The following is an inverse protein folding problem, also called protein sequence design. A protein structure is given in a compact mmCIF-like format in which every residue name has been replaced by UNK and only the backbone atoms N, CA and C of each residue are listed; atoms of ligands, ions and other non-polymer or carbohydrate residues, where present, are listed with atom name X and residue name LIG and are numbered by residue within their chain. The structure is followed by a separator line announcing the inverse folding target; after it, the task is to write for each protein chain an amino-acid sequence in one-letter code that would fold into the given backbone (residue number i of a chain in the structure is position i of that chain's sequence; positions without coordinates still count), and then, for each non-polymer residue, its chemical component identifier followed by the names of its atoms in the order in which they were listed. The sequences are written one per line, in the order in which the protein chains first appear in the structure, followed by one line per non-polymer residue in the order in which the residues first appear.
data_IF_960673137643
#
_entry.id   IF_960673137643
#
_cell.length_a   1.000
_cell.length_b   1.000
_cell.length_c   1.000
_cell.angle_alpha   90.00
_cell.angle_beta   90.00
_cell.angle_gamma   90.00
#
_symmetry.space_group_name_H-M   'P 1'
#
loop_
_entity.id
_entity.type
_entity.pdbx_description
1 polymer ?
#
# COMPACT_ATOMS: atom_id res chain seq x y z
N UNK A 1 -12.50 27.87 8.85
CA UNK A 1 -11.12 27.67 8.68
C UNK A 1 -10.56 26.20 9.13
N UNK A 2 -11.70 25.54 8.26
CA UNK A 2 -11.97 24.25 8.72
C UNK A 2 -11.37 22.77 7.88
N UNK A 3 -10.55 21.88 8.89
CA UNK A 3 -10.17 20.80 8.19
C UNK A 3 -11.31 19.87 8.17
N UNK A 4 -11.37 19.94 6.53
CA UNK A 4 -12.11 18.40 6.31
C UNK A 4 -11.47 17.82 6.32
N UNK A 5 -11.36 16.45 7.09
CA UNK A 5 -10.82 15.44 7.32
C UNK A 5 -11.15 14.34 6.58
N UNK A 6 -12.10 14.33 5.56
CA UNK A 6 -12.14 13.01 4.72
C UNK A 6 -11.33 12.17 4.22
N UNK A 7 -9.87 11.95 4.99
CA UNK A 7 -8.76 11.17 4.31
C UNK A 7 -9.59 9.71 3.93
N UNK A 8 -9.80 9.58 2.54
CA UNK A 8 -10.98 8.25 1.99
C UNK A 8 -9.36 7.35 1.26
N UNK A 9 -9.18 5.96 2.05
CA UNK A 9 -8.07 5.08 1.63
C UNK A 9 -8.60 3.93 1.01
N UNK A 10 -8.45 3.47 0.10
CA UNK A 10 -9.14 1.89 -0.71
C UNK A 10 -7.65 1.27 -0.98
N UNK A 11 -8.13 0.24 -0.02
CA UNK A 11 -7.41 -0.63 -0.04
C UNK A 11 -8.14 -1.90 -1.43
N UNK A 12 -7.23 -2.07 -2.50
CA UNK A 12 -7.51 -3.05 -3.22
C UNK A 12 -7.41 -4.12 -3.45
N UNK A 13 -8.20 -5.40 -3.04
CA UNK A 13 -8.29 -6.41 -2.41
C UNK A 13 -8.53 -7.45 -3.55
N UNK A 14 -7.98 -8.90 -3.28
CA UNK A 14 -7.54 -9.33 -5.17
C UNK A 14 -8.76 -9.79 -5.59
N UNK A 15 -8.68 -9.56 -6.39
CA UNK A 15 -10.51 -9.77 -7.20
C UNK A 15 -9.69 -11.61 -8.33
N UNK A 16 -10.52 -12.44 -7.84
CA UNK A 16 -10.12 -13.64 -8.34
C UNK A 16 -10.88 -13.74 -9.44
N UNK A 17 -11.84 -13.11 -10.24
CA UNK A 17 -12.64 -13.05 -11.07
C UNK A 17 -11.51 -13.14 -12.60
N UNK A 18 -10.65 -11.86 -12.25
CA UNK A 18 -10.00 -11.27 -13.49
C UNK A 18 -10.15 -10.56 -14.63
N UNK A 19 -11.50 -9.69 -14.08
CA UNK A 19 -12.38 -8.69 -14.43
C UNK A 19 -11.56 -7.15 -13.92
N UNK A 20 -10.77 -7.03 -14.28
CA UNK A 20 -10.37 -5.45 -13.65
C UNK A 20 -10.76 -4.80 -14.87
N UNK A 21 -11.64 -4.32 -14.16
CA UNK A 21 -11.73 -2.90 -14.30
C UNK A 21 -12.78 -1.71 -13.79
N UNK A 22 -13.81 -2.77 -12.98
CA UNK A 22 -15.09 -3.10 -12.43
C UNK A 22 -15.60 -1.53 -11.41
N UNK A 23 -15.10 -0.07 -12.31
CA UNK A 23 -14.97 1.00 -11.83
C UNK A 23 -13.81 1.67 -10.97
N UNK A 24 -12.60 0.77 -11.26
CA UNK A 24 -11.69 1.25 -10.46
C UNK A 24 -11.11 2.40 -11.06
N UNK A 25 -11.14 2.32 -11.99
CA UNK A 25 -10.22 2.92 -12.69
C UNK A 25 -11.53 4.86 -12.81
N UNK A 26 -12.34 4.56 -12.38
CA UNK A 26 -13.28 6.10 -12.07
C UNK A 26 -12.67 6.52 -10.40
N UNK A 27 -12.90 5.16 -9.76
CA UNK A 27 -12.28 5.12 -8.35
C UNK A 27 -11.39 6.11 -8.18
N UNK A 28 -9.95 5.69 -8.82
CA UNK A 28 -8.73 6.20 -8.63
C UNK A 28 -8.11 7.39 -8.28
N UNK A 29 -9.20 8.51 -8.91
CA UNK A 29 -8.61 9.83 -9.15
C UNK A 29 -9.36 10.50 -7.98
N UNK A 30 -10.31 10.01 -7.13
CA UNK A 30 -11.01 10.47 -5.63
C UNK A 30 -10.35 9.72 -5.16
N UNK A 31 -9.44 9.15 -4.50
CA UNK A 31 -8.96 8.13 -3.55
C UNK A 31 -7.29 9.02 -3.76
N UNK A 32 -6.90 9.32 -1.86
CA UNK A 32 -5.95 9.85 -1.51
C UNK A 32 -4.67 8.99 -1.62
N UNK A 33 -4.95 7.44 -1.56
CA UNK A 33 -3.84 6.56 -1.83
C UNK A 33 -4.31 5.50 -1.99
N UNK A 34 -3.90 4.61 -3.14
CA UNK A 34 -3.79 3.53 -3.69
C UNK A 34 -2.90 2.42 -3.51
N UNK A 35 -3.21 1.33 -2.73
CA UNK A 35 -2.15 0.32 -2.15
C UNK A 35 -2.38 -0.79 -3.14
N UNK A 36 -1.47 -0.92 -3.92
CA UNK A 36 -1.57 -2.41 -4.89
C UNK A 36 -0.62 -3.64 -4.34
N UNK A 37 -0.25 -4.40 -4.82
CA UNK A 37 0.87 -5.42 -5.22
C UNK A 37 1.03 -5.83 -6.50
N UNK A 38 2.59 -6.36 -6.61
CA UNK A 38 3.16 -6.35 -8.17
C UNK A 38 2.02 -6.57 -9.18
N UNK A 39 1.18 -7.78 -9.12
CA UNK A 39 0.03 -7.88 -10.07
C UNK A 39 -0.86 -7.20 -10.05
N UNK A 40 -1.41 -6.53 -9.37
CA UNK A 40 -2.46 -5.45 -9.52
C UNK A 40 -2.00 -4.15 -9.76
N UNK A 41 -0.71 -3.81 -9.56
CA UNK A 41 0.04 -2.83 -10.50
C UNK A 41 0.37 -3.10 -12.30
N UNK A 42 0.57 -4.52 -12.05
CA UNK A 42 0.58 -4.85 -13.54
C UNK A 42 -0.74 -4.38 -14.46
N UNK A 43 -1.92 -4.93 -14.16
CA UNK A 43 -3.13 -4.88 -15.09
C UNK A 43 -3.92 -3.73 -14.56
N UNK A 44 -3.66 -2.87 -13.58
CA UNK A 44 -4.44 -1.29 -13.42
C UNK A 44 -3.59 -0.34 -14.28
N UNK A 45 -2.10 -0.78 -14.47
CA UNK A 45 -1.39 0.60 -14.78
C UNK A 45 -0.11 0.03 -16.15
N UNK A 46 -0.49 -1.12 -16.35
CA UNK A 46 0.43 -1.49 -17.20
C UNK A 46 2.08 -1.82 -16.94
N UNK A 47 2.00 -2.61 -15.70
CA UNK A 47 3.42 -2.40 -15.20
C UNK A 47 3.58 -1.06 -14.71
N UNK A 48 3.54 0.27 -15.35
CA UNK A 48 4.23 1.52 -15.08
C UNK A 48 3.26 2.43 -14.31
N UNK A 49 4.43 3.30 -13.86
CA UNK A 49 3.80 4.02 -12.68
C UNK A 49 3.19 5.30 -13.87
N UNK A 50 3.47 5.28 -14.91
CA UNK A 50 2.96 6.22 -15.86
C UNK A 50 1.16 6.84 -16.73
N UNK A 51 0.76 5.60 -15.76
CA UNK A 51 -0.74 5.40 -15.81
C UNK A 51 -1.17 6.80 -14.25
N UNK A 52 -0.60 6.56 -13.39
CA UNK A 52 -0.83 7.43 -12.74
C UNK A 52 -0.34 8.92 -12.67
N UNK A 53 0.89 9.03 -13.05
CA UNK A 53 1.03 10.60 -14.19
C UNK A 53 0.21 11.07 -14.86
N UNK A 54 -0.91 10.40 -15.50
CA UNK A 54 -2.00 10.81 -16.69
C UNK A 54 -3.09 10.80 -16.29
N UNK A 55 -3.72 9.97 -15.74
CA UNK A 55 -5.03 9.65 -14.86
C UNK A 55 -5.43 10.27 -13.74
N UNK A 56 -4.22 10.53 -12.36
CA UNK A 56 -4.75 10.36 -11.02
C UNK A 56 -3.76 10.91 -10.34
N UNK A 57 -2.36 11.80 -11.30
CA UNK A 57 -1.23 12.19 -10.64
C UNK A 57 -0.97 13.46 -8.97
N UNK A 58 -2.34 13.23 -8.56
CA UNK A 58 -2.35 13.60 -7.13
C UNK A 58 -2.65 12.22 -6.79
N UNK A 59 -2.42 11.51 -6.88
CA UNK A 59 -3.21 9.79 -6.17
C UNK A 59 -1.73 9.19 -5.49
N UNK A 60 -1.39 9.15 -4.69
CA UNK A 60 -0.36 7.75 -3.69
C UNK A 60 -0.55 6.91 -4.14
N UNK A 61 0.42 6.24 -5.09
CA UNK A 61 0.40 4.99 -5.23
C UNK A 61 1.29 3.57 -4.73
N UNK A 62 1.48 3.24 -3.84
CA UNK A 62 1.94 2.30 -2.92
C UNK A 62 1.56 0.92 -4.16
N UNK A 63 3.27 0.20 -4.15
CA UNK A 63 3.29 -1.05 -4.53
C UNK A 63 3.91 -1.73 -3.90
N UNK A 64 3.45 -2.70 -3.03
CA UNK A 64 4.03 -3.68 -2.36
C UNK A 64 4.63 -4.66 -3.15
N UNK A 65 5.70 -5.05 -2.51
CA UNK A 65 6.99 -6.38 -3.31
C UNK A 65 6.97 -7.40 -2.39
N UNK A 66 6.52 -7.69 -1.61
CA UNK A 66 6.31 -8.67 -0.57
C UNK A 66 7.82 -9.10 -0.12
N UNK A 67 8.61 -9.52 -0.48
CA UNK A 67 10.06 -9.85 0.68
C UNK A 67 11.06 -8.41 -0.22
N UNK A 68 10.48 -7.89 -1.13
CA UNK A 68 11.33 -6.58 -1.40
C UNK A 68 10.91 -5.86 -1.24
N UNK A 69 9.72 -5.47 -0.40
CA UNK A 69 9.29 -4.37 0.12
C UNK A 69 8.04 -3.42 -0.22
N UNK A 70 8.31 -2.40 -0.29
CA UNK A 70 7.27 -1.27 -0.85
C UNK A 70 7.72 0.07 -1.88
N UNK A 71 6.88 0.51 -2.43
CA UNK A 71 7.59 1.38 -3.19
C UNK A 71 6.29 2.50 -3.28
N UNK A 72 6.83 3.92 -3.24
CA UNK A 72 5.78 4.86 -3.43
C UNK A 72 6.17 5.48 -4.78
N UNK A 73 4.42 5.43 -5.10
CA UNK A 73 4.85 6.35 -6.40
C UNK A 73 3.35 7.73 -6.26
N UNK A 74 4.52 8.79 -7.24
CA UNK A 74 3.02 10.01 -7.71
C UNK A 74 3.36 10.45 -8.18
N UNK A 75 2.41 11.48 -9.43
CA UNK A 75 2.62 12.06 -10.70
C UNK A 75 3.42 10.71 -11.59
N UNK A 76 3.29 9.76 -11.44
CA UNK A 76 4.53 8.84 -12.53
C UNK A 76 6.01 8.90 -11.46
N UNK A 77 6.34 9.29 -10.49
CA UNK A 77 7.72 9.48 -10.26
C UNK A 77 7.88 8.50 -9.00
N UNK A 78 8.67 7.89 -8.55
CA UNK A 78 9.32 7.02 -7.26
C UNK A 78 9.97 7.98 -6.28
N UNK A 79 8.93 8.28 -5.63
CA UNK A 79 9.51 9.54 -4.54
C UNK A 79 9.60 8.54 -3.29
N UNK A 80 9.80 7.54 -2.95
CA UNK A 80 10.23 6.83 -2.16
C UNK A 80 10.22 5.08 -2.06
N UNK A 81 11.34 4.55 -1.26
CA UNK A 81 11.02 3.27 -1.14
C UNK A 81 11.52 2.83 -0.01
N UNK A 82 10.99 1.28 0.67
CA UNK A 82 11.66 0.91 1.39
C UNK A 82 11.72 -0.75 1.69
N UNK A 83 12.40 -1.08 1.85
CA UNK A 83 12.83 -2.96 1.70
C UNK A 83 12.55 -3.42 2.82
N UNK A 84 11.55 -4.69 2.60
CA UNK A 84 10.94 -5.23 4.01
C UNK A 84 12.71 -6.05 4.34
N UNK A 85 12.36 -6.92 5.93
CA UNK A 85 13.20 -7.89 6.06
C UNK A 85 12.78 -9.49 5.04
N UNK A 86 13.84 -9.71 5.28
CA UNK A 86 14.05 -10.56 4.40
C UNK A 86 13.32 -12.60 5.55
N UNK A 87 12.27 -12.57 5.96
CA UNK A 87 11.62 -13.77 6.59
C UNK A 87 10.96 -14.57 5.87
N UNK A 88 11.37 -15.90 5.89
CA UNK A 88 10.65 -16.62 5.23
C UNK A 88 8.91 -16.54 5.66
N UNK A 89 7.88 -16.40 5.08
CA UNK A 89 6.60 -16.65 5.50
C UNK A 89 6.54 -17.96 5.63
N UNK A 90 5.77 -17.87 6.77
CA UNK A 90 5.04 -19.23 7.40
C UNK A 90 3.32 -19.25 6.77
N UNK A 91 2.22 -17.92 6.52
CA UNK A 91 1.59 -18.38 5.95
C UNK A 91 1.41 -16.71 5.07
N UNK A 92 1.45 -16.66 4.11
CA UNK A 92 1.60 -14.93 3.40
C UNK A 92 0.26 -14.27 3.13
N UNK A 93 -1.13 -15.38 3.99
CA UNK A 93 -2.03 -14.60 3.78
C UNK A 93 -2.36 -13.76 4.99
N UNK A 94 -3.08 -12.27 4.62
CA UNK A 94 -3.14 -11.26 5.24
C UNK A 94 -1.85 -10.33 5.48
N UNK A 95 -0.88 -10.29 4.56
CA UNK A 95 0.43 -9.28 4.26
C UNK A 95 -0.22 -8.11 4.15
N UNK A 96 -0.93 -8.20 3.01
CA UNK A 96 -1.34 -7.33 2.68
C UNK A 96 -2.26 -5.93 3.47
N UNK A 97 -3.43 -6.80 4.12
CA UNK A 97 -3.62 -6.32 4.84
C UNK A 97 -3.46 -5.44 6.56
N UNK A 98 -2.09 -6.57 7.14
CA UNK A 98 -1.13 -5.59 7.90
C UNK A 98 -0.19 -4.83 7.34
N UNK A 99 0.18 -4.74 6.20
CA UNK A 99 0.62 -3.74 5.67
C UNK A 99 0.29 -2.48 5.00
N UNK A 100 -1.25 -2.60 4.90
CA UNK A 100 -2.34 -1.13 4.66
C UNK A 100 -2.38 -0.79 6.02
N UNK A 101 -2.64 -1.61 7.04
CA UNK A 101 -3.16 -1.06 8.73
C UNK A 101 -1.81 -0.20 9.00
N UNK A 102 -0.46 -1.02 8.87
CA UNK A 102 0.87 -0.56 9.29
C UNK A 102 1.08 1.23 8.28
N UNK A 103 0.99 1.24 7.24
CA UNK A 103 0.98 1.70 6.16
C UNK A 103 0.20 3.06 6.91
N UNK A 104 -0.99 3.34 6.96
CA UNK A 104 -2.21 3.86 7.45
C UNK A 104 -1.30 4.78 8.85
N UNK A 105 -1.10 3.30 9.95
CA UNK A 105 -0.77 3.94 11.37
C UNK A 105 0.51 5.14 10.74
N UNK A 106 1.43 4.65 10.00
CA UNK A 106 2.87 5.61 9.96
C UNK A 106 2.25 6.86 9.49
N UNK A 107 1.48 6.83 8.21
CA UNK A 107 0.81 7.74 7.75
C UNK A 107 0.63 9.13 8.62
N UNK A 108 -0.75 8.85 9.72
CA UNK A 108 -1.64 9.40 10.34
C UNK A 108 -2.63 10.28 9.77
N UNK A 109 -3.04 10.33 8.58
CA UNK A 109 -3.83 10.70 7.57
C UNK A 109 -2.73 11.97 6.88
N UNK A 110 -1.96 12.02 6.78
CA UNK A 110 -0.81 13.17 6.32
C UNK A 110 -0.17 12.20 4.92
N UNK A 111 -0.78 12.41 3.96
CA UNK A 111 -0.28 11.48 2.66
C UNK A 111 0.45 12.89 1.75
N UNK A 112 0.64 13.66 2.18
CA UNK A 112 1.61 14.58 1.37
C UNK A 112 3.22 14.66 1.79
N UNK A 113 3.06 14.98 2.69
CA UNK A 113 4.80 14.89 3.66
C UNK A 113 5.05 13.85 3.19
N UNK A 114 6.89 14.21 2.91
CA UNK A 114 7.86 12.98 2.62
C UNK A 114 8.32 12.12 3.84
N UNK A 115 7.91 13.24 4.76
CA UNK A 115 8.21 12.34 5.91
C UNK A 115 7.55 11.13 6.40
N UNK A 116 6.19 11.68 6.00
CA UNK A 116 4.98 10.60 6.69
C UNK A 116 4.75 9.79 5.88
N UNK A 117 4.74 9.65 4.41
CA UNK A 117 5.01 8.45 3.50
C UNK A 117 6.33 7.60 3.72
N UNK A 118 7.61 7.87 4.18
CA UNK A 118 8.47 7.08 4.70
C UNK A 118 8.36 6.75 6.13
N UNK A 119 7.47 7.20 6.90
CA UNK A 119 6.81 6.28 8.38
C UNK A 119 6.02 5.61 7.63
N UNK A 120 5.19 5.74 7.01
CA UNK A 120 4.38 4.74 6.45
C UNK A 120 4.97 3.51 5.70
N UNK A 121 5.48 3.64 5.00
CA UNK A 121 6.06 2.42 4.50
C UNK A 121 7.15 1.82 5.48
N UNK A 122 7.53 2.25 6.37
CA UNK A 122 8.86 1.30 7.10
C UNK A 122 7.31 0.62 8.43
N UNK A 123 6.43 1.09 8.65
CA UNK A 123 5.33 0.54 9.59
C UNK A 123 4.63 -0.62 8.61
N UNK A 124 4.10 -0.14 7.25
CA UNK A 124 3.44 -0.74 6.64
C UNK A 124 4.43 -2.62 6.42
N UNK A 125 5.78 -2.39 5.93
CA UNK A 125 6.86 -3.32 5.58
C UNK A 125 7.28 -3.88 6.73
N UNK A 126 7.33 -3.61 8.04
CA UNK A 126 7.34 -3.98 9.84
C UNK A 126 6.19 -5.29 9.60
N UNK A 127 5.27 -4.21 9.92
CA UNK A 127 3.69 -5.37 9.55
C UNK A 127 3.75 -5.96 9.09
N UNK A 128 3.27 -5.91 7.61
CA UNK A 128 3.39 -7.10 6.77
C UNK A 128 4.78 -8.57 6.76
N UNK A 129 5.33 -7.67 7.22
CA UNK A 129 6.44 -8.81 7.55
C UNK A 129 6.55 -9.40 8.66
N UNK A 130 5.70 -9.30 9.63
CA UNK A 130 5.52 -9.94 11.42
C UNK A 130 4.14 -10.58 10.95
N UNK A 131 3.04 -10.22 10.27
CA UNK A 131 2.02 -11.27 10.50
C UNK A 131 2.24 -12.53 9.32
N UNK A 132 3.24 -12.38 8.52
CA UNK A 132 3.64 -13.93 7.37
C UNK A 132 4.33 -14.88 8.92
N UNK A 133 4.67 -14.25 9.96
CA UNK A 133 5.81 -14.96 10.97
C UNK A 133 3.85 -16.14 11.77
N UNK A 134 2.88 -16.05 11.61
CA UNK A 134 2.05 -16.68 12.33
C UNK A 134 0.81 -17.26 11.14
N UNK A 135 0.51 -18.40 11.43
CA UNK A 135 -0.52 -19.04 10.57
C UNK A 135 -1.82 -17.97 11.38
N UNK A 136 -2.22 -17.77 9.90
CA UNK A 136 -3.97 -17.23 9.97
C UNK A 136 -3.86 -15.58 9.98
N UNK A 137 -4.58 -14.96 9.86
CA UNK A 137 -5.05 -13.56 9.85
C UNK A 137 -4.91 -13.09 11.36
N UNK A 138 -3.67 -13.24 12.16
CA UNK A 138 -3.95 -12.41 13.28
C UNK A 138 -2.99 -11.54 13.32
N UNK A 139 -3.02 -10.43 14.47
CA UNK A 139 -1.98 -9.44 14.66
C UNK A 139 -1.08 -9.62 15.54
N UNK A 140 0.33 -9.67 15.66
CA UNK A 140 1.06 -9.84 16.84
C UNK A 140 0.77 -9.51 18.24
N UNK A 141 0.37 -9.88 19.36
CA UNK A 141 -0.02 -9.18 20.42
C UNK A 141 0.62 -8.53 21.22
N UNK A 142 2.13 -8.47 20.48
CA UNK A 142 3.24 -7.75 21.77
C UNK A 142 4.06 -6.77 20.74
N UNK A 143 4.22 -5.91 20.61
CA UNK A 143 5.19 -4.92 20.11
C UNK A 143 6.50 -4.83 20.15
N UNK A 144 7.02 -6.43 20.56
CA UNK A 144 8.53 -6.93 20.61
C UNK A 144 8.98 -7.71 19.33
N UNK A 145 7.47 -7.97 18.80
CA UNK A 145 7.84 -8.68 17.26
C UNK A 145 7.54 -7.98 16.20
N UNK A 146 7.68 -6.49 16.12
CA UNK A 146 7.51 -5.55 14.97
C UNK A 146 8.99 -4.74 14.93
#
# INVERSE_FOLDING_TARGET
RDADLSSSSLVVQHDATGEWDGGLRDVLPLVDVVILNELEFEHCAGGTPRYFAETCPGTLCIVTRGKNGAVAYRGGEEIARQASRSVEPLDPTGAGDAFAAGFLHGCQGDYASMESIRRGLQWGCAMGGAVVMIRGASIPATTEQI
#
